data_IF_128116026889
#
_entry.id   IF_128116026889
#
_cell.length_a   1.000
_cell.length_b   1.000
_cell.length_c   1.000
_cell.angle_alpha   90.00
_cell.angle_beta   90.00
_cell.angle_gamma   90.00
#
_symmetry.space_group_name_H-M   'P 1'
#
loop_
_entity.id
_entity.type
_entity.pdbx_description
1 polymer ?
#
# COMPACT_ATOMS: atom_id res chain seq x y z
N UNK A 1 21.44 36.13 -3.43
CA UNK A 1 20.24 35.65 -2.60
C UNK A 1 19.55 34.85 -3.35
N UNK A 2 18.61 34.73 -4.70
CA UNK A 2 17.29 34.00 -5.27
C UNK A 2 18.24 32.90 -6.22
N UNK A 3 19.30 33.27 -6.33
CA UNK A 3 20.23 31.97 -6.89
C UNK A 3 20.62 30.55 -5.75
N UNK A 4 20.67 30.97 -4.65
CA UNK A 4 21.44 29.98 -3.83
C UNK A 4 19.73 29.96 -3.16
N UNK A 5 18.92 29.88 -2.93
CA UNK A 5 17.50 30.05 -2.51
C UNK A 5 16.68 28.54 -3.79
N UNK A 6 16.89 28.49 -5.03
CA UNK A 6 16.97 27.72 -6.08
C UNK A 6 17.45 26.73 -5.99
N UNK A 7 18.98 26.74 -5.69
CA UNK A 7 19.83 25.74 -5.39
C UNK A 7 19.29 24.93 -4.19
N UNK A 8 19.17 25.51 -2.88
CA UNK A 8 18.74 24.77 -1.79
C UNK A 8 17.28 23.97 -2.16
N UNK A 9 16.47 24.86 -3.25
CA UNK A 9 14.92 24.08 -3.31
C UNK A 9 15.16 22.74 -4.24
N UNK A 10 16.38 22.60 -5.15
CA UNK A 10 16.44 21.95 -6.05
C UNK A 10 17.16 20.75 -5.29
N UNK A 11 18.26 21.04 -4.53
CA UNK A 11 18.81 19.70 -3.44
C UNK A 11 17.26 19.31 -2.76
N UNK A 12 16.77 19.75 -2.19
CA UNK A 12 15.66 19.35 -1.09
C UNK A 12 14.95 18.27 -1.68
N UNK A 13 14.38 19.05 -3.47
CA UNK A 13 13.61 17.91 -3.65
C UNK A 13 13.79 16.92 -4.17
N UNK A 14 15.57 16.91 -4.85
CA UNK A 14 16.38 15.45 -5.00
C UNK A 14 16.47 14.64 -3.85
N UNK A 15 16.46 14.90 -2.28
CA UNK A 15 16.59 13.52 -1.91
C UNK A 15 15.54 13.47 -1.21
N UNK A 16 14.24 14.49 -1.39
CA UNK A 16 12.81 13.90 -1.37
C UNK A 16 12.69 12.71 -1.89
N UNK A 17 12.70 12.61 -3.22
CA UNK A 17 12.75 11.99 -4.32
C UNK A 17 13.41 10.59 -4.36
N UNK A 18 14.84 10.80 -3.64
CA UNK A 18 15.69 9.90 -3.84
C UNK A 18 14.84 8.73 -2.72
N UNK A 19 14.67 9.70 -1.21
CA UNK A 19 14.00 8.74 -0.48
C UNK A 19 12.51 8.12 -0.79
N UNK A 20 11.73 9.00 -1.18
CA UNK A 20 10.49 8.30 -1.90
C UNK A 20 11.07 6.92 -2.99
N UNK A 21 11.73 7.26 -3.72
CA UNK A 21 12.34 6.29 -4.59
C UNK A 21 12.77 4.76 -3.67
N UNK A 22 13.39 4.71 -2.88
CA UNK A 22 14.03 4.25 -2.02
C UNK A 22 12.82 3.51 -1.06
N UNK A 23 11.98 4.17 -0.42
CA UNK A 23 10.93 3.57 0.21
C UNK A 23 9.83 2.99 -0.72
N UNK A 24 9.49 3.44 -1.92
CA UNK A 24 8.97 2.11 -3.13
C UNK A 24 9.53 1.18 -3.12
N UNK A 25 10.86 1.07 -3.47
CA UNK A 25 11.30 0.29 -3.45
C UNK A 25 11.40 -1.18 -2.40
N UNK A 26 11.85 -0.56 -1.55
CA UNK A 26 11.70 -1.46 -0.26
C UNK A 26 10.37 -2.11 0.61
N UNK A 27 9.46 -1.42 0.37
CA UNK A 27 7.82 -1.57 0.22
C UNK A 27 7.73 -2.90 -0.82
N UNK A 28 8.16 -2.22 -2.07
CA UNK A 28 7.56 -3.39 -2.99
C UNK A 28 8.28 -4.69 -2.99
N UNK A 29 9.47 -4.91 -2.52
CA UNK A 29 10.00 -5.67 -1.93
C UNK A 29 9.69 -6.50 -1.31
N UNK A 30 9.20 -6.17 -0.03
CA UNK A 30 8.49 -6.92 1.03
C UNK A 30 7.07 -7.28 1.00
N UNK A 31 6.61 -6.84 -0.41
CA UNK A 31 5.10 -7.22 -0.94
C UNK A 31 5.77 -8.20 -1.45
N UNK A 32 6.49 -8.23 -2.48
CA UNK A 32 6.99 -8.97 -3.23
C UNK A 32 7.43 -10.72 -2.42
N UNK A 33 8.09 -10.47 -1.37
CA UNK A 33 8.61 -11.25 -0.45
C UNK A 33 7.42 -12.25 0.38
N UNK A 34 6.58 -10.89 0.90
CA UNK A 34 5.26 -11.48 1.68
C UNK A 34 4.83 -12.73 0.66
N UNK A 35 4.30 -11.99 -1.04
CA UNK A 35 3.37 -12.67 -1.59
C UNK A 35 4.16 -14.34 -1.62
N UNK A 36 5.43 -14.12 -2.49
CA UNK A 36 6.47 -15.66 -2.57
C UNK A 36 6.26 -16.71 -1.25
N UNK A 37 5.90 -16.12 -0.42
CA UNK A 37 5.24 -16.99 1.04
C UNK A 37 4.38 -17.46 1.19
N UNK A 38 3.05 -17.47 0.34
CA UNK A 38 2.04 -17.71 0.65
C UNK A 38 1.37 -18.80 -0.67
N UNK A 39 0.37 -19.47 -0.21
CA UNK A 39 0.46 -21.14 -0.62
C UNK A 39 -0.42 -20.75 -2.32
N UNK A 40 0.30 -21.28 -2.88
CA UNK A 40 -0.05 -20.77 -4.61
C UNK A 40 -2.18 -21.08 -4.87
N UNK A 41 -2.43 -19.73 -5.30
CA UNK A 41 -3.80 -19.39 -5.39
C UNK A 41 -4.11 -19.43 -7.13
N UNK A 42 -5.05 -19.06 -7.96
CA UNK A 42 -5.28 -18.54 -9.20
C UNK A 42 -5.13 -16.92 -8.61
N UNK A 43 -5.40 -16.35 -7.32
CA UNK A 43 -5.48 -14.64 -7.13
C UNK A 43 -4.40 -13.96 -6.82
N UNK A 44 -3.34 -14.56 -6.63
CA UNK A 44 -1.97 -14.44 -6.84
C UNK A 44 -1.47 -13.50 -7.72
N UNK A 45 -1.66 -13.94 -9.24
CA UNK A 45 -1.70 -13.13 -10.06
C UNK A 45 -2.49 -11.65 -9.99
N UNK A 46 -3.30 -12.01 -10.65
CA UNK A 46 -4.48 -10.49 -10.26
C UNK A 46 -4.04 -9.85 -9.24
N UNK A 47 -4.15 -10.48 -7.79
CA UNK A 47 -3.37 -9.32 -6.53
C UNK A 47 -2.30 -8.67 -7.09
N UNK A 48 -1.40 -9.26 -7.31
CA UNK A 48 0.11 -9.04 -7.97
C UNK A 48 0.05 -7.73 -8.93
N UNK A 49 -1.18 -8.20 -10.26
CA UNK A 49 -1.30 -7.30 -10.91
C UNK A 49 -1.39 -5.69 -10.18
N UNK A 50 -2.83 -5.72 -9.50
CA UNK A 50 -2.99 -4.64 -9.06
C UNK A 50 -2.40 -3.66 -7.86
N UNK A 51 -1.73 -4.56 -7.17
CA UNK A 51 -0.82 -4.51 -6.24
C UNK A 51 0.73 -3.23 -6.33
N UNK A 52 1.26 -3.70 -7.86
CA UNK A 52 2.11 -3.51 -8.24
C UNK A 52 1.98 -2.89 -9.93
N UNK A 53 0.97 -2.09 -10.09
CA UNK A 53 0.61 -1.60 -11.05
C UNK A 53 1.49 -0.43 -11.64
N UNK A 54 2.18 0.01 -10.46
CA UNK A 54 2.60 0.85 -10.60
C UNK A 54 2.32 2.21 -9.62
N UNK A 55 3.12 3.59 -9.26
CA UNK A 55 2.74 4.74 -8.16
C UNK A 55 3.57 4.75 -7.20
N UNK A 56 3.85 5.96 -6.70
CA UNK A 56 4.81 6.20 -5.74
C UNK A 56 4.52 5.84 -4.61
N UNK A 57 4.79 5.12 -4.07
CA UNK A 57 3.94 4.46 -2.77
C UNK A 57 4.27 5.31 -1.57
N UNK A 58 3.26 6.59 -2.19
CA UNK A 58 3.48 7.67 -0.81
C UNK A 58 2.88 7.90 0.62
N UNK A 59 1.69 6.79 0.37
CA UNK A 59 1.25 6.12 2.02
C UNK A 59 2.33 5.81 2.37
N UNK A 60 3.18 4.98 2.02
CA UNK A 60 4.08 4.40 2.71
C UNK A 60 5.25 5.43 3.16
N UNK A 61 5.27 6.35 2.29
CA UNK A 61 6.84 7.29 2.57
C UNK A 61 6.11 8.03 3.89
N UNK A 62 4.70 8.77 3.95
CA UNK A 62 4.10 9.89 5.28
C UNK A 62 4.08 8.77 6.30
N UNK A 63 4.09 7.33 6.02
CA UNK A 63 4.03 6.55 7.26
C UNK A 63 5.35 6.47 7.77
N UNK A 64 6.03 6.04 6.86
CA UNK A 64 7.83 6.08 7.42
C UNK A 64 8.13 7.64 7.80
N UNK A 65 8.21 8.87 7.56
CA UNK A 65 8.42 9.57 7.80
C UNK A 65 7.89 9.98 9.55
N UNK A 66 6.41 9.70 9.63
CA UNK A 66 6.19 9.61 10.64
C UNK A 66 6.20 8.88 11.87
N UNK A 67 6.76 7.56 11.33
CA UNK A 67 7.30 6.06 11.92
C UNK A 67 8.67 6.79 12.42
N UNK A 68 9.20 7.56 12.06
CA UNK A 68 10.91 8.09 12.33
C UNK A 68 11.30 8.80 13.10
N UNK A 69 9.78 9.64 14.04
CA UNK A 69 9.90 10.92 14.90
C UNK A 69 8.78 10.17 15.67
N UNK A 70 8.78 8.95 15.92
CA UNK A 70 8.75 8.35 17.27
C UNK A 70 9.58 6.52 17.08
N UNK A 71 10.61 7.33 16.60
CA UNK A 71 12.07 6.26 16.44
C UNK A 71 11.02 4.61 16.33
N UNK A 72 10.42 4.44 15.74
CA UNK A 72 9.84 2.74 15.52
C UNK A 72 10.97 2.23 14.21
N UNK A 73 11.87 1.48 14.53
CA UNK A 73 12.26 0.81 13.64
C UNK A 73 12.31 0.56 12.19
N UNK A 74 13.06 0.58 11.08
CA UNK A 74 12.74 0.98 9.66
C UNK A 74 12.01 -0.36 9.12
N UNK A 75 12.06 -1.79 9.99
CA UNK A 75 11.54 -2.64 9.27
C UNK A 75 9.83 -2.67 9.62
N UNK A 76 9.86 -2.67 10.67
CA UNK A 76 8.35 -2.52 11.74
C UNK A 76 7.93 -1.28 10.04
N UNK A 77 8.35 -0.01 10.10
CA UNK A 77 7.52 1.04 9.35
C UNK A 77 7.25 0.41 7.54
N UNK A 78 8.12 -0.35 7.45
CA UNK A 78 8.00 -0.85 6.07
C UNK A 78 6.69 -1.87 5.79
N UNK A 79 6.52 -2.38 6.77
CA UNK A 79 5.78 -3.45 7.25
C UNK A 79 4.51 -3.22 6.94
N UNK A 80 4.50 -1.82 8.53
CA UNK A 80 3.28 -1.22 8.25
C UNK A 80 2.58 -0.77 6.87
N UNK A 81 3.32 0.36 6.66
CA UNK A 81 3.50 1.25 4.81
C UNK A 81 3.21 0.05 3.70
N UNK A 82 3.26 -1.54 3.83
CA UNK A 82 3.18 -1.97 3.07
C UNK A 82 1.49 -2.93 3.48
N UNK A 83 1.38 -2.87 4.56
CA UNK A 83 -0.25 -3.33 4.68
C UNK A 83 -1.14 -2.00 4.12
N UNK A 84 -0.75 -0.76 4.67
CA UNK A 84 -2.11 0.60 3.91
C UNK A 84 -1.64 0.59 2.57
N UNK A 85 -0.82 0.11 2.00
CA UNK A 85 -0.53 0.04 0.34
C UNK A 85 -1.65 -1.10 -0.17
N UNK A 86 -1.42 -2.42 0.38
CA UNK A 86 -2.81 -3.65 0.28
C UNK A 86 -4.12 -2.97 0.17
N UNK A 87 -4.22 -2.12 1.35
CA UNK A 87 -5.69 -1.68 1.57
C UNK A 87 -6.17 -0.49 0.04
N UNK A 88 -4.70 0.34 0.33
CA UNK A 88 -5.13 1.51 -1.12
C UNK A 88 -5.08 0.28 -2.43
N UNK A 89 -4.39 0.01 -2.53
CA UNK A 89 -4.67 -1.47 -3.67
C UNK A 89 -5.98 -2.06 -4.34
N UNK A 90 -6.66 -2.76 -2.99
CA UNK A 90 -7.71 -2.98 -2.62
C UNK A 90 -8.81 -2.06 -3.40
N UNK A 91 -8.80 -0.61 -2.71
CA UNK A 91 -9.63 0.38 -2.87
C UNK A 91 -9.98 0.68 -4.82
N UNK A 92 -8.70 0.57 -4.87
CA UNK A 92 -8.38 1.02 -6.48
C UNK A 92 -8.96 0.10 -7.17
N UNK A 93 -8.85 -1.40 -6.61
CA UNK A 93 -9.27 -2.20 -8.22
C UNK A 93 -10.73 -2.52 -7.61
N UNK A 94 -11.56 -1.60 -6.73
CA UNK A 94 -12.85 -1.89 -6.33
C UNK A 94 -13.47 -0.90 -6.90
N UNK A 95 -12.93 0.62 -7.16
CA UNK A 95 -13.30 1.83 -8.06
C UNK A 95 -13.17 1.50 -9.04
N UNK A 96 -12.26 0.90 -9.20
CA UNK A 96 -12.40 0.54 -11.38
C UNK A 96 -13.64 -0.80 -11.49
N UNK A 97 -14.11 -1.06 -10.84
CA UNK A 97 -15.36 -2.10 -11.57
C UNK A 97 -16.29 -1.03 -12.24
N UNK A 98 -17.06 -1.84 -12.81
CA UNK A 98 -18.48 -1.36 -13.44
C UNK A 98 -19.26 -1.05 -12.66
N UNK A 99 -19.49 -1.59 -11.45
CA UNK A 99 -20.48 -1.10 -10.60
C UNK A 99 -20.45 0.08 -9.84
N UNK A 100 -18.56 0.92 -10.05
CA UNK A 100 -18.41 1.87 -9.32
C UNK A 100 -18.05 2.95 -10.22
N UNK A 101 -16.75 3.40 -10.30
CA UNK A 101 -16.40 4.64 -11.57
C UNK A 101 -16.24 3.99 -12.96
N UNK A 102 -16.46 2.49 -12.82
CA UNK A 102 -16.41 1.69 -14.63
C UNK A 102 -15.02 2.12 -15.06
N UNK A 103 -13.83 2.45 -14.56
CA UNK A 103 -12.50 2.54 -15.35
C UNK A 103 -11.98 1.20 -16.22
N UNK A 104 -11.81 1.42 -17.29
CA UNK A 104 -11.00 0.93 -17.96
C UNK A 104 -9.48 0.65 -18.41
N UNK A 105 -9.15 1.56 -17.85
CA UNK A 105 -7.47 2.23 -17.89
C UNK A 105 -6.74 2.40 -15.99
N UNK A 106 -6.39 1.62 -15.89
CA UNK A 106 -5.46 2.39 -14.46
C UNK A 106 -4.19 2.18 -14.69
N UNK A 107 -3.74 3.35 -14.84
CA UNK A 107 -2.18 4.06 -15.01
C UNK A 107 -1.69 3.51 -16.02
N UNK A 108 -2.17 3.89 -17.25
CA UNK A 108 -1.96 3.55 -18.17
C UNK A 108 -1.57 1.79 -18.84
N UNK A 109 -2.74 0.85 -18.04
CA UNK A 109 -2.87 -0.67 -18.25
C UNK A 109 -4.09 -0.78 -18.07
N UNK A 110 -4.30 -1.87 -18.86
CA UNK A 110 -6.23 -1.75 -18.20
C UNK A 110 -6.17 -2.02 -16.67
N UNK A 111 -7.84 -2.18 -16.53
CA UNK A 111 -7.43 -2.23 -15.12
C UNK A 111 -7.91 -3.95 -14.90
N UNK A 112 -8.37 -4.24 -13.43
CA UNK A 112 -7.45 -5.55 -12.91
C UNK A 112 -9.23 -5.98 -13.10
N UNK A 113 -10.16 -5.86 -13.30
CA UNK A 113 -11.69 -6.39 -13.86
C UNK A 113 -11.78 -6.79 -15.29
N UNK A 114 -10.76 -6.08 -16.04
CA UNK A 114 -10.93 -6.02 -17.86
C UNK A 114 -10.20 -6.99 -18.58
N UNK A 115 -8.61 -6.78 -17.23
CA UNK A 115 -7.69 -8.13 -17.71
C UNK A 115 -8.21 -9.51 -17.14
N UNK A 116 -8.90 -9.73 -15.98
CA UNK A 116 -8.59 -11.05 -15.18
C UNK A 116 -10.27 -11.27 -14.98
N UNK A 117 -11.48 -10.69 -15.23
CA UNK A 117 -12.80 -10.46 -15.21
C UNK A 117 -13.19 -9.51 -13.52
N UNK A 118 -14.69 -9.66 -13.59
CA UNK A 118 -15.09 -8.87 -12.35
C UNK A 118 -15.12 -9.60 -11.13
N UNK A 119 -15.54 -10.69 -11.42
CA UNK A 119 -15.67 -11.71 -9.81
C UNK A 119 -14.28 -12.13 -9.72
N UNK A 120 -12.86 -12.24 -10.19
CA UNK A 120 -11.70 -12.02 -10.12
C UNK A 120 -11.28 -10.79 -9.44
N UNK A 121 -11.61 -9.75 -10.15
CA UNK A 121 -11.03 -8.60 -9.29
C UNK A 121 -11.54 -8.00 -8.42
N UNK A 122 -13.01 -8.49 -7.43
CA UNK A 122 -13.51 -8.27 -6.48
C UNK A 122 -13.02 -9.30 -5.41
N UNK A 123 -12.43 -10.97 -5.72
CA UNK A 123 -11.75 -11.27 -4.75
C UNK A 123 -10.30 -11.09 -4.83
N UNK A 124 -9.48 -10.49 -6.11
CA UNK A 124 -8.18 -10.13 -5.68
C UNK A 124 -8.27 -8.88 -4.70
N UNK A 125 -9.32 -7.65 -4.78
CA UNK A 125 -9.24 -6.73 -3.98
C UNK A 125 -9.66 -7.01 -2.70
N UNK A 126 -10.33 -7.89 -2.49
CA UNK A 126 -10.69 -8.59 -1.03
C UNK A 126 -9.10 -9.50 -0.12
N UNK A 127 -8.85 -10.08 -1.31
CA UNK A 127 -7.73 -10.66 -0.82
C UNK A 127 -6.54 -9.92 -0.07
N UNK A 128 -6.46 -8.66 -1.04
CA UNK A 128 -5.43 -7.37 -0.80
C UNK A 128 -6.06 -6.97 0.45
N UNK A 129 -6.99 -7.25 0.71
CA UNK A 129 -7.34 -6.02 1.87
C UNK A 129 -7.23 -6.88 3.21
N UNK A 130 -7.51 -8.27 3.36
CA UNK A 130 -7.40 -9.29 4.20
C UNK A 130 -5.49 -9.90 4.24
N UNK A 131 -5.25 -9.56 3.21
CA UNK A 131 -3.45 -9.47 2.95
C UNK A 131 -2.83 -8.17 4.71
N UNK A 132 -3.58 -7.16 3.95
CA UNK A 132 -2.92 -6.49 4.88
C UNK A 132 -3.39 -6.51 6.56
N UNK A 133 -4.42 -6.84 6.92
CA UNK A 133 -4.37 -7.36 8.10
C UNK A 133 -3.36 -8.86 8.47
N UNK A 134 -3.33 -9.14 7.82
CA UNK A 134 -2.12 -10.85 7.91
C UNK A 134 -0.85 -9.90 8.06
N UNK A 135 -0.19 -8.85 7.43
CA UNK A 135 0.75 -8.59 7.71
C UNK A 135 0.54 -7.69 9.09
N UNK A 136 -0.40 -7.10 9.47
CA UNK A 136 -0.52 -6.21 10.69
C UNK A 136 -0.48 -7.27 12.06
N UNK A 137 -0.78 -8.57 11.86
CA UNK A 137 -1.02 -9.22 13.07
C UNK A 137 0.30 -10.51 12.93
N UNK A 138 1.43 -10.38 12.10
CA UNK A 138 2.73 -10.97 12.47
C UNK A 138 2.71 -10.70 13.70
N UNK A 139 3.63 -12.09 13.72
CA UNK A 139 4.59 -11.71 15.50
C UNK A 139 5.66 -10.93 15.63
N UNK A 140 6.25 -10.91 14.48
CA UNK A 140 7.48 -10.41 13.97
C UNK A 140 7.20 -8.73 13.91
N UNK A 141 6.66 -8.02 14.08
CA UNK A 141 6.25 -6.55 14.40
C UNK A 141 6.82 -6.16 16.02
N UNK A 142 7.93 -5.18 15.69
CA UNK A 142 8.56 -4.94 16.70
C UNK A 142 7.55 -3.57 17.33
N UNK A 143 6.27 -4.12 17.99
CA UNK A 143 4.97 -3.20 18.41
C UNK A 143 4.63 -4.37 19.89
N UNK A 144 4.25 -3.32 20.64
CA UNK A 144 3.70 -4.21 21.82
C UNK A 144 2.12 -4.94 21.29
N UNK A 145 1.82 -5.74 22.34
CA UNK A 145 0.73 -6.72 22.05
C UNK A 145 -0.60 -5.56 21.97
N UNK A 146 -0.51 -4.76 22.78
CA UNK A 146 -1.46 -3.49 23.19
C UNK A 146 -1.72 -2.51 22.01
N UNK A 147 -0.62 -1.90 21.56
CA UNK A 147 -0.43 -1.29 20.51
C UNK A 147 -0.77 -1.54 19.26
N UNK A 148 -0.30 -3.03 19.22
CA UNK A 148 -0.79 -3.84 17.56
C UNK A 148 -2.36 -3.89 17.36
N UNK A 149 -2.69 -4.67 18.63
CA UNK A 149 -4.36 -4.56 18.40
C UNK A 149 -5.05 -3.50 18.64
N UNK A 150 -4.66 -2.30 18.99
CA UNK A 150 -5.24 -0.81 18.96
C UNK A 150 -4.96 -0.25 17.16
N UNK A 151 -3.78 -0.66 16.47
CA UNK A 151 -3.50 -0.57 15.14
C UNK A 151 -4.33 -1.07 13.97
N UNK A 152 -4.59 -2.46 14.47
CA UNK A 152 -5.32 -3.08 13.76
C UNK A 152 -6.72 -2.82 14.04
N UNK A 153 -7.65 -2.27 15.16
CA UNK A 153 -8.61 -1.72 15.14
C UNK A 153 -8.65 -0.48 14.60
N UNK A 154 -7.68 0.63 14.66
CA UNK A 154 -7.95 1.90 14.39
C UNK A 154 -8.18 2.12 12.25
N UNK A 155 -6.85 0.80 11.90
CA UNK A 155 -7.11 0.58 10.57
C UNK A 155 -8.27 0.35 9.85
N UNK A 156 -9.13 -0.92 10.72
CA UNK A 156 -10.30 -1.75 10.40
C UNK A 156 -11.41 -0.68 10.39
N UNK A 157 -10.97 0.30 11.27
CA UNK A 157 -12.70 1.89 11.52
C UNK A 157 -12.15 1.97 10.45
N UNK A 158 -10.93 2.86 9.87
CA UNK A 158 -10.50 3.43 8.88
C UNK A 158 -10.81 2.90 7.15
N UNK A 159 -11.04 1.75 7.45
CA UNK A 159 -10.94 1.08 6.17
C UNK A 159 -12.57 0.68 5.95
N UNK A 160 -13.40 0.78 6.82
CA UNK A 160 -15.02 0.10 6.61
C UNK A 160 -15.75 1.25 6.45
N UNK A 161 -17.14 1.18 6.63
CA UNK A 161 -18.08 1.89 6.21
C UNK A 161 -18.23 3.39 6.49
N UNK A 162 -16.95 3.64 7.58
CA UNK A 162 -16.89 5.11 8.01
C UNK A 162 -15.86 5.69 7.56
N UNK A 163 -15.15 4.81 6.54
CA UNK A 163 -13.82 5.20 5.92
C UNK A 163 -13.84 5.19 4.81
N UNK A 164 -12.74 4.23 4.08
CA UNK A 164 -12.31 4.31 2.78
C UNK A 164 -13.48 3.42 2.29
N UNK A 165 -14.18 2.90 2.67
CA UNK A 165 -15.39 1.83 2.31
C UNK A 165 -16.35 2.72 2.02
N UNK A 166 -16.70 3.92 2.77
CA UNK A 166 -18.36 4.32 2.93
C UNK A 166 -18.03 5.53 1.86
N UNK A 167 -17.23 6.19 1.32
CA UNK A 167 -16.66 6.97 0.83
C UNK A 167 -16.33 8.77 1.64
#
# INVERSE_FOLDING_TARGET
>A
MKKQKKIYKKLFQRKIQKDLNKIAKDTNLFLKNFIKKQKKSELIIPMKYGLFSGGKKIRSKILMDISSLFKLDYRTSISLGAAVECIHAYSLIHDDLPCMDNDTIRRGKPSTHIKFGESTAVLAGNSLLTMAFEILSKKNLNISKKNKIELINKISESSGHLGIAGG
#
